data_IF_007057987201
#
_entry.id   IF_007057987201
#
_cell.length_a   1.000
_cell.length_b   1.000
_cell.length_c   1.000
_cell.angle_alpha   90.00
_cell.angle_beta   90.00
_cell.angle_gamma   90.00
#
_symmetry.space_group_name_H-M   'P 1'
#
loop_
_entity.id
_entity.type
_entity.pdbx_description
1 polymer ?
#
# COMPACT_ATOMS: atom_id res chain seq x y z
N UNK A 1 -3.03 -49.13 -28.37
CA UNK A 1 -1.89 -48.26 -27.45
C UNK A 1 -1.48 -47.12 -28.48
N UNK A 2 -2.04 -45.41 -28.39
CA UNK A 2 -1.52 -44.59 -29.47
C UNK A 2 -1.28 -43.61 -28.23
N UNK A 3 -0.40 -43.05 -27.87
CA UNK A 3 -0.40 -41.93 -26.86
C UNK A 3 -0.54 -40.94 -27.48
N UNK A 4 -1.47 -39.69 -26.93
CA UNK A 4 -1.81 -38.80 -27.06
C UNK A 4 -0.52 -37.78 -26.16
N UNK A 5 0.15 -37.00 -27.16
CA UNK A 5 0.88 -35.61 -26.35
C UNK A 5 -0.27 -34.93 -25.99
N UNK A 6 0.42 -34.30 -24.67
CA UNK A 6 -0.12 -32.86 -24.04
C UNK A 6 0.77 -31.86 -25.08
N UNK A 7 -1.08 -31.40 -25.33
CA UNK A 7 -1.02 -29.55 -26.14
C UNK A 7 -0.23 -28.19 -25.29
N UNK A 8 0.93 -27.70 -26.12
CA UNK A 8 1.51 -26.63 -26.72
C UNK A 8 2.49 -26.27 -24.92
N UNK A 9 3.42 -26.57 -24.92
CA UNK A 9 4.37 -25.66 -24.29
C UNK A 9 5.13 -24.10 -25.06
N UNK A 10 5.12 -24.44 -26.36
CA UNK A 10 5.53 -24.07 -27.14
C UNK A 10 5.04 -22.46 -27.77
N UNK A 11 3.61 -22.13 -27.47
CA UNK A 11 2.63 -21.16 -27.30
C UNK A 11 3.03 -19.80 -26.54
N UNK A 12 2.64 -20.48 -25.08
CA UNK A 12 3.32 -20.03 -23.85
C UNK A 12 4.61 -18.89 -23.72
N UNK A 13 5.54 -19.78 -24.24
CA UNK A 13 6.56 -19.04 -23.96
C UNK A 13 7.17 -18.07 -25.42
N UNK A 14 6.63 -18.61 -26.99
CA UNK A 14 6.66 -17.29 -27.58
C UNK A 14 6.01 -15.50 -27.56
N UNK A 15 4.84 -16.58 -26.63
CA UNK A 15 3.94 -15.15 -26.12
C UNK A 15 4.61 -14.11 -25.09
N UNK A 16 5.46 -14.67 -24.38
CA UNK A 16 6.34 -14.49 -23.26
C UNK A 16 7.30 -13.46 -23.94
N UNK A 17 8.00 -14.08 -25.01
CA UNK A 17 9.15 -13.25 -25.69
C UNK A 17 8.45 -11.94 -26.62
N UNK A 18 7.40 -12.02 -26.99
CA UNK A 18 6.85 -10.76 -27.98
C UNK A 18 6.56 -9.76 -26.63
N UNK A 19 5.95 -10.18 -25.44
CA UNK A 19 5.38 -9.41 -24.22
C UNK A 19 6.89 -8.89 -23.81
N UNK A 20 8.14 -9.35 -23.36
CA UNK A 20 9.30 -8.69 -23.15
C UNK A 20 10.32 -8.19 -23.83
N UNK A 21 10.30 -7.89 -25.31
CA UNK A 21 10.37 -7.23 -26.62
C UNK A 21 9.66 -6.14 -26.07
N UNK A 22 8.62 -6.06 -26.44
CA UNK A 22 7.40 -4.72 -25.92
C UNK A 22 7.83 -4.21 -24.67
N UNK A 23 7.89 -4.38 -23.78
CA UNK A 23 8.74 -4.03 -22.22
C UNK A 23 9.73 -3.71 -22.65
N UNK A 24 10.90 -4.15 -23.28
CA UNK A 24 12.07 -3.45 -23.44
C UNK A 24 12.18 -2.32 -23.97
N UNK A 25 11.28 -2.11 -25.25
CA UNK A 25 11.25 -1.30 -26.19
C UNK A 25 10.39 0.29 -25.26
N UNK A 26 9.43 -0.38 -25.24
CA UNK A 26 9.05 0.85 -24.28
C UNK A 26 9.79 1.43 -23.01
N UNK A 27 10.44 0.40 -21.96
CA UNK A 27 11.45 1.10 -20.90
C UNK A 27 12.51 2.22 -21.60
N UNK A 28 13.27 1.11 -22.91
CA UNK A 28 14.21 2.29 -23.85
C UNK A 28 13.55 3.70 -24.17
N UNK A 29 12.37 3.45 -24.63
CA UNK A 29 11.52 4.95 -25.15
C UNK A 29 11.19 5.75 -24.34
N UNK A 30 10.76 5.60 -22.98
CA UNK A 30 10.29 5.78 -21.80
C UNK A 30 11.62 6.84 -21.71
N UNK A 31 12.71 5.87 -21.54
CA UNK A 31 14.02 6.47 -20.71
C UNK A 31 14.97 7.47 -22.01
N UNK A 32 14.13 7.72 -23.16
CA UNK A 32 14.80 8.81 -24.40
C UNK A 32 13.62 9.83 -24.22
N UNK A 33 12.72 9.82 -23.60
CA UNK A 33 12.01 10.93 -24.15
C UNK A 33 12.26 12.43 -23.58
N UNK A 34 11.65 13.23 -23.67
CA UNK A 34 12.12 14.40 -22.44
C UNK A 34 11.08 14.50 -21.51
N UNK A 35 11.25 15.03 -20.54
CA UNK A 35 10.47 15.00 -19.28
C UNK A 35 9.20 15.67 -19.31
N UNK A 36 9.60 16.76 -20.73
CA UNK A 36 8.36 17.86 -20.79
C UNK A 36 6.96 17.26 -21.56
N UNK A 37 8.00 15.86 -22.40
CA UNK A 37 6.96 14.90 -23.40
C UNK A 37 6.11 14.04 -22.36
N UNK A 38 4.64 14.69 -21.66
CA UNK A 38 4.28 13.90 -20.70
C UNK A 38 2.52 12.88 -21.73
N UNK A 39 2.53 13.32 -22.63
CA UNK A 39 1.49 13.03 -23.37
C UNK A 39 2.00 11.36 -23.84
N UNK A 40 3.43 11.51 -23.91
CA UNK A 40 4.38 9.78 -24.47
C UNK A 40 4.66 9.24 -23.41
N UNK A 41 4.69 9.64 -21.90
CA UNK A 41 5.48 9.33 -20.75
C UNK A 41 4.52 8.97 -20.23
N UNK A 42 3.07 9.44 -19.84
CA UNK A 42 2.40 9.12 -19.23
C UNK A 42 1.68 7.23 -19.72
N UNK A 43 1.77 7.53 -20.83
CA UNK A 43 1.19 5.89 -21.30
C UNK A 43 2.18 4.72 -21.48
N UNK A 44 3.18 5.28 -21.09
CA UNK A 44 4.76 4.67 -21.29
C UNK A 44 4.64 3.89 -19.70
N UNK A 45 4.89 5.12 -18.88
CA UNK A 45 5.45 4.45 -17.50
C UNK A 45 3.56 3.25 -16.89
N UNK A 46 2.48 4.53 -17.50
CA UNK A 46 1.14 3.30 -17.12
C UNK A 46 1.66 1.79 -17.61
N UNK A 47 1.84 1.42 -18.74
CA UNK A 47 2.41 0.33 -19.43
C UNK A 47 3.64 -0.42 -18.24
N UNK A 48 4.59 0.32 -18.78
CA UNK A 48 5.61 -0.36 -17.56
C UNK A 48 5.35 -1.10 -16.26
N UNK A 49 4.18 0.10 -15.07
CA UNK A 49 3.21 -0.08 -14.58
C UNK A 49 2.23 -1.44 -14.47
N UNK A 50 1.89 -1.29 -15.32
CA UNK A 50 0.52 -2.51 -15.74
C UNK A 50 1.25 -3.72 -15.98
N UNK A 51 2.35 -3.92 -16.47
CA UNK A 51 3.41 -5.01 -16.53
C UNK A 51 3.93 -5.62 -15.86
N UNK A 52 4.36 -5.12 -14.56
CA UNK A 52 4.96 -5.32 -13.20
C UNK A 52 3.68 -6.37 -12.59
N UNK A 53 2.79 -5.59 -12.39
CA UNK A 53 1.53 -6.02 -11.46
C UNK A 53 0.75 -6.95 -11.90
N UNK A 54 0.54 -7.29 -13.88
CA UNK A 54 -0.52 -8.10 -13.77
C UNK A 54 0.55 -9.46 -14.69
N UNK A 55 1.82 -9.21 -14.69
CA UNK A 55 2.48 -10.58 -15.25
C UNK A 55 3.19 -11.47 -13.65
N UNK A 56 2.23 -12.98 -14.47
CA UNK A 56 2.55 -14.26 -13.52
C UNK A 56 3.87 -14.14 -13.11
N UNK A 57 3.81 -14.39 -11.60
CA UNK A 57 5.28 -14.48 -11.05
C UNK A 57 6.47 -14.64 -11.21
N UNK A 58 6.71 -15.96 -12.19
CA UNK A 58 8.19 -16.51 -13.19
C UNK A 58 7.86 -15.49 -14.05
N UNK A 59 7.90 -14.16 -14.64
CA UNK A 59 8.04 -13.23 -15.29
C UNK A 59 8.47 -12.27 -15.02
N UNK A 60 8.30 -11.62 -13.29
CA UNK A 60 8.14 -10.68 -13.15
C UNK A 60 9.89 -10.18 -12.78
N UNK A 61 10.57 -11.51 -12.26
CA UNK A 61 12.00 -11.06 -12.14
C UNK A 61 12.78 -10.26 -13.60
N UNK A 62 12.51 -11.31 -14.25
CA UNK A 62 13.71 -10.91 -15.91
C UNK A 62 12.80 -9.44 -16.31
N UNK A 63 11.31 -9.06 -15.70
CA UNK A 63 10.81 -7.69 -16.08
C UNK A 63 11.69 -6.47 -15.53
N UNK A 64 11.94 -6.71 -14.06
CA UNK A 64 12.44 -5.76 -13.45
C UNK A 64 13.75 -5.88 -13.50
N UNK A 65 14.84 -6.86 -13.34
CA UNK A 65 16.11 -6.25 -13.83
C UNK A 65 16.07 -5.70 -15.09
N UNK A 66 15.27 -5.94 -16.09
CA UNK A 66 15.32 -5.39 -17.52
C UNK A 66 15.46 -3.99 -17.37
N UNK A 67 14.27 -3.45 -16.22
CA UNK A 67 13.58 -1.75 -15.72
C UNK A 67 15.02 -1.57 -14.85
N UNK A 68 15.22 -1.95 -13.80
CA UNK A 68 16.22 -1.28 -13.11
C UNK A 68 17.75 -1.11 -13.91
N UNK A 69 17.78 -2.38 -14.96
CA UNK A 69 19.54 -1.83 -15.82
C UNK A 69 19.40 -0.93 -16.76
N UNK A 70 18.19 -0.22 -16.71
CA UNK A 70 17.34 0.92 -17.53
C UNK A 70 17.79 1.76 -17.38
N UNK A 71 19.09 2.57 -16.73
CA UNK A 71 19.69 3.73 -16.39
C UNK A 71 18.52 4.98 -16.80
N UNK A 72 18.52 5.04 -18.28
CA UNK A 72 17.73 6.35 -18.97
C UNK A 72 15.71 6.42 -18.30
N UNK A 73 15.52 5.08 -17.67
CA UNK A 73 13.98 4.93 -17.32
C UNK A 73 14.60 6.09 -15.54
N UNK A 74 15.37 5.50 -14.80
CA UNK A 74 15.71 5.66 -13.32
C UNK A 74 15.94 7.33 -14.00
N UNK A 75 16.51 7.86 -14.97
CA UNK A 75 17.03 9.00 -15.23
C UNK A 75 15.36 10.28 -15.31
N UNK A 76 14.90 9.42 -16.34
CA UNK A 76 12.97 10.49 -16.14
C UNK A 76 12.30 10.05 -14.76
N UNK A 77 12.22 9.12 -14.16
CA UNK A 77 11.97 8.94 -12.93
C UNK A 77 11.88 10.19 -11.82
N UNK A 78 13.83 10.34 -11.70
CA UNK A 78 14.04 10.93 -10.71
C UNK A 78 13.42 12.46 -11.64
N UNK A 79 13.81 13.21 -13.02
CA UNK A 79 13.41 14.21 -13.50
C UNK A 79 12.00 14.39 -12.87
N UNK A 80 11.29 13.53 -12.91
CA UNK A 80 9.53 14.15 -12.95
C UNK A 80 9.84 14.23 -11.18
N UNK A 81 10.33 13.47 -10.53
CA UNK A 81 9.92 13.40 -8.90
C UNK A 81 10.85 15.00 -8.32
N UNK A 82 11.62 15.08 -9.31
CA UNK A 82 12.77 16.35 -9.16
C UNK A 82 11.98 17.83 -9.41
N UNK A 83 11.02 17.76 -10.72
CA UNK A 83 10.01 18.78 -10.74
C UNK A 83 8.95 18.89 -10.33
N UNK A 84 8.20 17.72 -9.20
CA UNK A 84 7.25 18.06 -8.68
C UNK A 84 7.55 18.91 -7.12
N UNK A 85 9.05 18.97 -6.90
CA UNK A 85 9.57 19.43 -5.26
C UNK A 85 9.95 20.87 -5.81
N UNK A 86 9.30 21.16 -7.34
CA UNK A 86 10.02 23.25 -7.00
C UNK A 86 8.94 23.82 -6.04
N UNK A 87 8.85 24.55 -5.09
CA UNK A 87 8.60 25.37 -4.87
C UNK A 87 7.02 26.68 -5.48
N UNK A 88 6.13 26.93 -4.76
CA UNK A 88 4.74 27.55 -6.04
C UNK A 88 5.66 29.19 -6.41
N UNK A 89 6.46 29.29 -6.82
CA UNK A 89 6.92 30.25 -7.26
C UNK A 89 7.17 30.11 -8.73
N UNK A 90 7.76 28.77 -9.15
CA UNK A 90 7.74 28.12 -10.34
C UNK A 90 6.56 28.66 -11.47
N UNK A 91 6.65 28.78 -12.67
CA UNK A 91 5.09 28.84 -13.34
C UNK A 91 4.45 27.53 -13.70
N UNK A 92 3.11 27.26 -13.58
CA UNK A 92 2.49 26.38 -13.10
C UNK A 92 2.71 25.26 -15.35
N UNK A 93 3.32 25.47 -15.83
CA UNK A 93 4.25 24.91 -16.88
C UNK A 93 5.05 23.83 -16.27
N UNK A 94 5.60 24.22 -15.17
CA UNK A 94 6.92 23.49 -15.01
C UNK A 94 6.43 22.09 -13.79
N UNK A 95 5.05 21.89 -13.36
CA UNK A 95 4.66 20.76 -12.44
C UNK A 95 4.60 19.67 -13.81
N UNK A 96 5.01 18.28 -13.42
CA UNK A 96 4.35 17.47 -14.34
C UNK A 96 2.58 17.26 -13.71
N UNK A 97 2.03 16.27 -14.58
CA UNK A 97 0.29 16.00 -14.29
C UNK A 97 0.11 15.51 -13.04
N UNK A 98 -0.64 15.36 -12.56
CA UNK A 98 -1.16 14.51 -11.17
C UNK A 98 -0.93 13.18 -12.21
N UNK A 99 -1.95 12.28 -13.05
CA UNK A 99 -1.55 11.52 -13.57
C UNK A 99 -0.18 10.75 -13.68
N UNK A 100 0.48 11.92 -14.01
CA UNK A 100 1.91 11.32 -14.60
C UNK A 100 2.99 10.55 -13.06
N UNK A 101 2.72 11.26 -12.52
CA UNK A 101 2.88 11.50 -10.73
C UNK A 101 2.38 10.26 -9.95
N UNK A 102 1.11 9.79 -10.39
CA UNK A 102 0.56 8.52 -9.74
C UNK A 102 1.26 7.91 -10.25
N UNK A 103 1.66 7.60 -11.69
CA UNK A 103 1.89 6.29 -12.30
C UNK A 103 3.27 6.47 -12.37
N UNK A 104 3.94 7.22 -11.93
CA UNK A 104 5.40 7.40 -11.57
C UNK A 104 5.82 6.53 -10.37
N UNK A 105 5.08 6.89 -9.04
CA UNK A 105 4.70 6.54 -7.60
C UNK A 105 4.95 4.77 -7.72
N UNK A 106 3.67 4.26 -8.76
CA UNK A 106 3.23 3.03 -8.89
C UNK A 106 3.99 2.43 -9.02
N UNK A 107 4.22 2.77 -10.41
CA UNK A 107 5.79 2.15 -11.27
C UNK A 107 6.83 1.92 -9.68
N UNK A 108 7.40 3.01 -9.19
CA UNK A 108 8.51 3.22 -8.20
C UNK A 108 8.02 1.79 -6.68
N UNK A 109 6.82 2.05 -6.51
CA UNK A 109 6.19 1.05 -5.53
C UNK A 109 6.52 -0.49 -6.53
N UNK A 110 5.97 -0.75 -7.37
CA UNK A 110 6.28 -1.73 -7.80
C UNK A 110 7.77 -2.61 -8.07
N UNK A 111 8.80 -1.74 -8.47
CA UNK A 111 10.41 -1.73 -8.49
C UNK A 111 10.67 -1.88 -7.48
N UNK A 112 10.48 -1.44 -6.06
CA UNK A 112 11.35 -1.46 -5.07
C UNK A 112 10.83 -2.86 -4.26
N UNK A 113 9.32 -2.97 -4.54
CA UNK A 113 9.00 -4.52 -4.32
C UNK A 113 9.19 -5.56 -4.97
N UNK A 114 9.05 -5.53 -6.02
CA UNK A 114 9.92 -6.74 -6.80
C UNK A 114 11.60 -7.09 -6.56
N UNK A 115 11.94 -5.92 -6.79
CA UNK A 115 13.59 -5.79 -6.58
C UNK A 115 14.19 -6.31 -5.34
N UNK A 116 12.80 -6.50 -3.96
CA UNK A 116 13.10 -6.98 -2.71
C UNK A 116 12.82 -8.78 -3.03
N UNK A 117 11.46 -8.79 -3.43
CA UNK A 117 11.37 -10.47 -3.80
C UNK A 117 12.25 -11.05 -4.66
N UNK A 118 13.19 -10.61 -5.60
CA UNK A 118 13.88 -11.22 -6.50
C UNK A 118 15.24 -10.81 -5.99
N UNK A 119 15.43 -10.25 -5.53
CA UNK A 119 16.60 -9.49 -5.17
C UNK A 119 17.51 -8.97 -6.33
N UNK A 120 16.92 -8.67 -7.57
CA UNK A 120 17.39 -8.20 -8.62
C UNK A 120 18.41 -7.09 -8.58
N UNK A 121 19.81 -6.64 -9.22
CA UNK A 121 20.16 -5.75 -8.95
C UNK A 121 20.15 -4.37 -9.34
N UNK A 122 20.67 -3.17 -8.81
CA UNK A 122 19.78 -2.15 -9.19
C UNK A 122 21.38 -1.08 -9.93
N UNK A 123 21.14 -0.61 -11.36
CA UNK A 123 21.87 -0.10 -12.06
C UNK A 123 22.16 1.65 -11.09
N UNK A 124 21.46 1.88 -10.48
CA UNK A 124 21.31 3.71 -10.79
C UNK A 124 20.11 3.58 -9.46
N UNK A 125 19.99 4.73 -8.55
CA UNK A 125 18.98 4.73 -7.48
C UNK A 125 18.70 5.95 -7.79
N UNK A 126 17.47 6.32 -7.31
CA UNK A 126 16.36 7.17 -7.17
C UNK A 126 16.82 8.27 -5.64
N UNK A 127 17.28 9.48 -5.91
CA UNK A 127 16.75 10.41 -4.93
C UNK A 127 15.74 10.95 -4.11
N UNK A 128 15.05 10.18 -3.23
CA UNK A 128 14.01 10.75 -2.97
C UNK A 128 13.55 11.26 -1.46
N UNK A 129 12.69 12.30 -1.27
CA UNK A 129 13.17 13.82 -0.18
C UNK A 129 11.57 12.95 0.81
N UNK A 130 12.27 12.33 1.81
CA UNK A 130 11.30 11.97 2.95
C UNK A 130 10.78 13.14 3.58
N UNK A 131 11.19 14.10 3.81
CA UNK A 131 11.37 15.30 4.28
C UNK A 131 9.82 16.22 3.88
N UNK A 132 10.22 16.61 2.51
CA UNK A 132 9.53 16.62 1.41
C UNK A 132 8.07 15.90 1.80
N UNK A 133 8.32 14.58 1.81
CA UNK A 133 7.08 13.46 1.29
C UNK A 133 5.91 13.66 2.73
N UNK A 134 6.47 13.70 3.80
CA UNK A 134 5.62 13.59 4.93
C UNK A 134 5.30 15.09 5.00
N UNK A 135 5.68 16.23 4.19
CA UNK A 135 4.89 17.57 4.53
C UNK A 135 4.34 17.83 4.00
N UNK A 136 4.21 17.67 2.15
CA UNK A 136 3.58 17.84 1.20
C UNK A 136 1.95 16.72 1.96
N UNK A 137 2.19 15.99 2.35
CA UNK A 137 1.05 15.38 3.55
C UNK A 137 0.26 16.15 4.25
N UNK A 138 0.88 16.21 5.21
CA UNK A 138 1.06 17.15 6.22
C UNK A 138 0.46 18.77 5.64
N UNK A 139 0.58 19.62 4.51
CA UNK A 139 0.21 20.67 4.17
C UNK A 139 -0.55 20.43 3.04
N UNK A 140 -1.64 19.49 2.93
CA UNK A 140 -2.43 19.13 2.08
C UNK A 140 -3.79 20.16 1.79
N UNK A 141 -3.48 20.55 0.61
CA UNK A 141 -4.80 21.15 0.00
C UNK A 141 -5.88 20.83 0.01
N UNK A 142 -7.47 21.43 0.00
CA UNK A 142 -8.49 20.93 -0.06
C UNK A 142 -9.02 20.31 -1.56
N UNK A 143 -8.13 20.76 -2.27
CA UNK A 143 -8.49 20.13 -3.49
C UNK A 143 -7.42 19.49 -4.46
N UNK A 144 -6.34 18.26 -3.38
CA UNK A 144 -5.70 17.52 -3.86
C UNK A 144 -6.11 15.91 -4.00
N UNK A 145 -5.44 15.73 -5.05
CA UNK A 145 -6.21 14.60 -6.10
C UNK A 145 -6.07 13.42 -5.04
N UNK A 146 -7.14 13.00 -4.57
CA UNK A 146 -7.10 11.61 -3.89
C UNK A 146 -6.30 10.41 -4.63
N UNK A 147 -6.37 10.10 -6.02
CA UNK A 147 -5.20 9.19 -6.52
C UNK A 147 -3.92 9.31 -6.37
N UNK A 148 -3.39 10.94 -6.09
CA UNK A 148 -2.24 10.89 -5.89
C UNK A 148 -1.82 10.73 -4.91
N UNK A 149 -2.38 10.92 -3.97
CA UNK A 149 -2.49 10.96 -2.73
C UNK A 149 -2.46 9.77 -1.92
N UNK A 150 -2.87 8.01 -2.55
CA UNK A 150 -3.05 7.23 -2.51
C UNK A 150 -1.84 6.62 -2.98
N UNK A 151 -1.20 6.72 -4.24
CA UNK A 151 0.04 6.34 -4.89
C UNK A 151 1.00 6.72 -3.93
N UNK A 152 1.38 7.92 -3.34
CA UNK A 152 1.97 8.40 -2.49
C UNK A 152 2.33 7.22 -1.06
N UNK A 153 1.07 7.15 -0.35
CA UNK A 153 1.00 6.69 0.35
C UNK A 153 1.83 5.16 0.37
N UNK A 154 1.06 4.18 -1.11
CA UNK A 154 1.81 2.86 -1.56
C UNK A 154 3.27 2.80 -1.43
N UNK A 155 3.59 4.22 -1.76
CA UNK A 155 5.11 4.53 -1.95
C UNK A 155 5.72 4.40 -0.50
N UNK A 156 5.38 5.33 0.19
CA UNK A 156 5.69 4.90 1.81
C UNK A 156 5.54 3.90 2.03
N UNK A 157 3.92 2.93 2.17
CA UNK A 157 3.79 1.75 2.74
C UNK A 157 4.97 0.81 2.33
N UNK A 158 5.22 0.64 1.04
CA UNK A 158 6.63 -0.16 0.38
C UNK A 158 7.93 0.44 1.12
N UNK A 159 8.20 1.42 1.28
CA UNK A 159 9.78 2.31 1.34
C UNK A 159 9.25 1.51 2.96
N UNK A 160 8.32 1.53 3.88
CA UNK A 160 8.42 1.39 5.59
C UNK A 160 8.38 0.01 5.55
N UNK A 161 7.99 -0.96 4.42
CA UNK A 161 7.92 -2.20 4.69
C UNK A 161 9.17 -3.21 4.21
N UNK A 162 10.18 -2.07 3.62
CA UNK A 162 11.70 -2.59 3.42
C UNK A 162 12.24 -1.83 4.50
N UNK A 163 12.05 -1.21 5.66
CA UNK A 163 12.89 -0.83 6.84
C UNK A 163 13.63 0.55 6.16
N UNK A 164 12.79 1.64 5.53
CA UNK A 164 13.44 2.78 4.60
C UNK A 164 14.28 2.56 4.14
N UNK A 165 15.06 1.52 3.78
CA UNK A 165 16.22 0.78 3.46
C UNK A 165 16.13 0.30 1.85
N UNK A 166 16.60 1.22 0.85
CA UNK A 166 15.87 0.40 -0.89
C UNK A 166 17.36 0.66 -1.57
N UNK A 167 17.75 -0.35 -2.31
CA UNK A 167 18.86 -0.35 -3.63
C UNK A 167 18.51 0.77 -4.71
N UNK A 168 16.62 0.58 -4.66
CA UNK A 168 16.44 1.27 -6.16
C UNK A 168 15.98 2.68 -5.36
N UNK A 169 15.93 3.14 -4.32
CA UNK A 169 15.80 4.10 -3.66
C UNK A 169 16.69 4.78 -2.54
N UNK A 170 17.54 6.09 -2.63
CA UNK A 170 18.06 6.21 -1.76
C UNK A 170 17.54 7.55 -1.18
N UNK A 171 16.77 7.52 0.29
CA UNK A 171 15.90 8.43 0.73
C UNK A 171 17.30 10.09 1.39
N UNK A 172 16.76 11.02 1.21
CA UNK A 172 16.69 11.96 1.79
C UNK A 172 16.28 12.44 2.67
N UNK A 173 16.86 13.19 4.39
CA UNK A 173 16.50 13.10 4.91
C UNK A 173 16.97 14.56 5.70
N UNK A 174 15.41 15.56 5.70
CA UNK A 174 15.93 16.85 6.54
C UNK A 174 15.80 17.35 8.23
N UNK A 175 16.58 18.25 8.50
CA UNK A 175 16.23 18.33 9.68
C UNK A 175 14.77 18.36 10.15
N UNK A 176 13.83 18.48 9.27
CA UNK A 176 12.53 18.55 9.68
C UNK A 176 11.79 16.98 10.86
N UNK A 177 12.45 16.66 9.85
CA UNK A 177 11.76 14.70 10.13
C UNK A 177 13.09 14.62 11.89
N UNK A 178 14.24 14.23 11.65
CA UNK A 178 15.01 13.96 12.38
C UNK A 178 15.75 14.63 13.65
N UNK A 179 15.83 15.98 13.43
CA UNK A 179 16.48 16.50 14.35
C UNK A 179 17.91 17.50 13.70
N UNK A 180 18.36 17.99 14.43
CA UNK A 180 20.20 17.95 14.00
C UNK A 180 21.06 17.35 14.51
N UNK A 181 21.83 16.61 13.56
CA UNK A 181 23.17 15.90 14.33
C UNK A 181 24.25 16.07 15.28
N UNK A 182 24.67 15.51 16.24
CA UNK A 182 24.54 14.21 15.91
C UNK A 182 23.10 13.50 16.50
N UNK A 183 22.16 12.31 15.86
CA UNK A 183 21.26 11.71 16.86
C UNK A 183 21.34 11.23 17.98
N UNK A 184 20.19 11.82 18.72
CA UNK A 184 19.82 10.99 19.89
C UNK A 184 19.58 9.29 19.73
N UNK A 185 19.44 8.72 20.66
CA UNK A 185 18.83 7.49 20.72
C UNK A 185 17.75 6.67 20.23
N UNK A 186 16.45 7.69 20.24
CA UNK A 186 15.55 6.99 19.90
C UNK A 186 15.21 7.61 18.52
N UNK A 187 16.05 8.75 17.75
CA UNK A 187 15.79 9.54 16.47
C UNK A 187 16.96 8.61 16.01
N UNK A 188 17.68 7.81 16.08
CA UNK A 188 18.93 7.02 15.65
C UNK A 188 17.80 5.90 15.07
N UNK A 189 17.25 5.34 16.12
CA UNK A 189 16.88 3.69 15.93
C UNK A 189 15.18 4.26 14.78
N UNK A 190 15.16 5.18 14.97
CA UNK A 190 14.24 5.19 14.11
C UNK A 190 14.73 5.79 12.67
N UNK A 191 15.75 6.61 12.32
CA UNK A 191 16.54 6.76 11.13
C UNK A 191 16.45 5.83 10.13
N UNK A 192 15.52 6.65 8.89
CA UNK A 192 15.86 8.42 8.38
C UNK A 192 14.41 8.91 8.61
N UNK A 193 13.31 8.27 9.20
CA UNK A 193 12.16 9.21 10.09
C UNK A 193 12.02 9.27 11.36
N UNK A 194 12.82 9.19 12.12
CA UNK A 194 12.52 10.30 13.12
C UNK A 194 11.65 9.94 14.19
N UNK A 195 11.69 10.72 15.31
CA UNK A 195 10.59 10.31 16.31
C UNK A 195 9.12 11.33 15.44
N UNK A 196 9.71 13.01 15.18
CA UNK A 196 8.92 13.89 14.79
C UNK A 196 8.36 13.05 13.45
N UNK A 197 9.12 12.87 12.41
CA UNK A 197 8.33 12.18 11.91
C UNK A 197 7.64 11.18 11.62
N UNK A 198 7.75 10.22 12.48
CA UNK A 198 6.93 9.22 13.01
C UNK A 198 5.83 9.82 13.42
N UNK A 199 5.71 10.90 14.07
CA UNK A 199 4.48 11.54 15.24
C UNK A 199 3.80 12.47 13.96
N UNK A 200 4.19 13.17 12.90
CA UNK A 200 3.37 13.46 11.69
C UNK A 200 2.72 12.76 10.65
N UNK A 201 3.37 11.49 10.05
CA UNK A 201 3.28 10.36 9.64
C UNK A 201 1.77 9.91 10.23
N UNK A 202 1.85 9.39 11.55
CA UNK A 202 0.23 8.75 12.20
C UNK A 202 -0.22 9.92 12.05
N UNK A 203 -0.32 11.23 12.95
CA UNK A 203 -1.56 12.32 12.96
C UNK A 203 -1.71 12.37 11.48
N UNK A 204 -1.19 12.41 9.90
CA UNK A 204 -1.66 12.36 8.75
C UNK A 204 -2.33 11.66 8.74
N UNK A 205 -1.86 10.14 8.95
CA UNK A 205 -2.71 8.79 8.42
C UNK A 205 -4.10 9.06 8.96
N UNK A 206 -3.97 9.29 10.27
CA UNK A 206 -5.45 9.43 11.06
C UNK A 206 -6.29 10.70 10.37
N UNK A 207 -5.74 11.70 9.83
CA UNK A 207 -6.71 12.86 9.11
C UNK A 207 -7.32 12.29 7.79
N UNK A 208 -6.28 11.52 7.24
CA UNK A 208 -6.49 10.80 6.17
C UNK A 208 -7.59 9.77 6.11
N UNK A 209 -7.90 9.35 6.94
CA UNK A 209 -8.81 8.04 7.65
C UNK A 209 -10.17 8.80 8.07
N UNK A 210 -10.06 10.03 8.13
CA UNK A 210 -11.74 10.78 8.26
C UNK A 210 -12.10 11.15 6.90
N UNK A 211 -11.11 11.24 6.15
CA UNK A 211 -11.44 11.17 4.31
C UNK A 211 -12.79 9.96 3.98
N UNK A 212 -13.95 10.37 3.74
CA UNK A 212 -15.00 9.13 3.21
C UNK A 212 -14.70 8.94 1.96
N UNK A 213 -13.07 9.26 1.48
CA UNK A 213 -13.15 8.11 0.03
C UNK A 213 -12.00 6.94 0.20
N UNK A 214 -12.71 5.84 -0.53
CA UNK A 214 -12.59 4.58 0.10
C UNK A 214 -11.19 4.17 -0.13
N UNK A 215 -10.68 4.18 -1.05
CA UNK A 215 -9.32 3.77 -1.67
C UNK A 215 -8.39 4.74 -1.27
N UNK A 216 -8.66 6.12 -0.73
CA UNK A 216 -7.74 6.75 0.19
C UNK A 216 -7.55 5.85 2.13
N UNK A 217 -9.10 5.59 2.47
CA UNK A 217 -9.22 4.96 3.72
C UNK A 217 -8.12 3.28 3.90
N UNK A 218 -8.68 2.61 2.48
CA UNK A 218 -7.54 1.24 2.25
C UNK A 218 -6.01 2.14 2.12
N UNK A 219 -5.50 2.58 1.23
CA UNK A 219 -4.53 3.08 1.31
C UNK A 219 -3.50 3.62 2.78
N UNK A 220 -4.42 4.21 3.20
CA UNK A 220 -3.84 4.73 4.78
C UNK A 220 -3.84 3.88 5.49
N UNK A 221 -4.74 2.70 5.98
CA UNK A 221 -4.78 1.79 6.67
C UNK A 221 -3.65 0.86 6.29
N UNK A 222 -3.07 0.44 5.04
CA UNK A 222 -2.04 -0.22 5.08
C UNK A 222 -1.15 0.62 5.08
N UNK A 223 -0.91 1.70 4.90
CA UNK A 223 0.68 2.42 5.44
C UNK A 223 0.73 3.01 6.88
N UNK A 224 -0.56 2.88 7.54
CA UNK A 224 -0.37 2.72 8.91
C UNK A 224 -0.13 1.37 9.35
N UNK A 225 -0.65 0.47 8.65
CA UNK A 225 -0.27 -1.32 9.08
C UNK A 225 2.00 -1.06 9.21
N UNK A 226 1.90 -0.52 7.81
CA UNK A 226 3.53 -0.97 7.52
C UNK A 226 4.33 0.52 8.51
N UNK A 227 3.60 1.67 9.14
CA UNK A 227 4.10 2.28 9.76
C UNK A 227 4.71 1.04 11.22
N UNK A 228 3.17 0.95 11.83
CA UNK A 228 3.39 0.78 13.05
C UNK A 228 4.39 -0.93 12.97
N UNK A 229 4.30 -1.70 11.83
CA UNK A 229 5.15 -3.02 11.86
C UNK A 229 6.48 -2.40 11.30
N UNK A 230 7.28 -0.92 10.98
CA UNK A 230 8.19 -0.40 10.98
C UNK A 230 8.62 -0.43 12.68
N UNK A 231 7.64 0.50 12.96
CA UNK A 231 8.10 0.64 14.72
C UNK A 231 8.54 -0.42 15.21
N UNK A 232 7.55 -1.54 15.15
CA UNK A 232 7.92 -2.98 16.07
C UNK A 232 9.51 -3.39 15.72
N UNK A 233 9.61 -3.06 14.47
CA UNK A 233 11.09 -3.71 14.17
C UNK A 233 12.61 -2.96 15.23
N UNK A 234 12.07 -1.42 14.80
CA UNK A 234 13.00 -0.45 14.99
C UNK A 234 12.87 -0.10 16.47
N UNK A 235 11.42 0.07 16.97
CA UNK A 235 11.36 0.43 18.42
C UNK A 235 10.33 0.42 18.84
N UNK A 236 9.91 -0.67 19.58
CA UNK A 236 8.94 -1.17 20.20
C UNK A 236 8.12 -0.38 20.91
N UNK A 237 8.18 0.51 21.73
CA UNK A 237 7.87 1.57 22.94
C UNK A 237 7.33 2.40 22.15
N UNK A 238 7.97 2.63 20.98
CA UNK A 238 7.30 3.96 19.96
C UNK A 238 6.02 3.55 19.67
N UNK A 239 6.32 2.20 18.93
CA UNK A 239 5.00 1.53 18.18
C UNK A 239 3.52 1.53 19.21
N UNK A 240 4.51 0.79 20.47
CA UNK A 240 2.77 0.85 21.42
C UNK A 240 2.64 2.11 21.71
N UNK A 241 3.25 3.38 21.75
CA UNK A 241 3.01 4.66 21.81
C UNK A 241 1.85 4.76 20.78
N UNK A 242 2.20 4.70 19.40
CA UNK A 242 1.36 5.12 18.45
C UNK A 242 -0.06 4.17 18.35
N UNK A 243 0.18 2.84 18.63
CA UNK A 243 -0.92 2.66 18.60
C UNK A 243 -1.79 2.67 19.40
N UNK A 244 -1.69 3.21 20.49
CA UNK A 244 -2.54 3.55 21.85
C UNK A 244 -2.82 4.61 21.71
N UNK A 245 -2.93 5.41 21.15
CA UNK A 245 -3.40 6.76 20.72
C UNK A 245 -5.30 7.15 21.45
N UNK A 246 -5.25 8.22 22.09
CA UNK A 246 -6.67 7.80 22.19
C UNK A 246 -7.42 8.58 20.63
N UNK A 247 -6.58 9.04 20.23
CA UNK A 247 -7.58 9.54 18.61
C UNK A 247 -7.52 7.89 17.81
N UNK A 248 -6.77 7.56 17.83
CA UNK A 248 -7.23 5.57 17.42
C UNK A 248 -8.56 5.42 17.93
N UNK A 249 -8.46 5.21 19.34
CA UNK A 249 -10.08 5.08 19.50
C UNK A 249 -11.07 5.61 19.18
N UNK A 250 -11.05 7.24 19.04
CA UNK A 250 -11.99 8.08 18.24
C UNK A 250 -12.09 7.75 16.83
N UNK A 251 -11.00 7.18 16.13
CA UNK A 251 -11.21 6.91 14.56
C UNK A 251 -12.25 5.59 14.23
N UNK A 252 -11.79 4.62 15.46
CA UNK A 252 -12.52 3.50 15.49
C UNK A 252 -14.35 3.94 15.57
N UNK A 253 -14.16 4.24 16.73
CA UNK A 253 -16.02 4.86 16.84
C UNK A 253 -16.47 5.31 15.94
N UNK A 254 -15.72 6.60 15.03
CA UNK A 254 -16.18 7.22 13.99
C UNK A 254 -16.45 6.59 12.70
N UNK A 255 -15.93 5.87 11.99
CA UNK A 255 -16.18 4.77 11.62
C UNK A 255 -17.10 4.32 11.51
N UNK A 256 -17.47 3.29 13.02
CA UNK A 256 -18.01 2.39 13.48
C UNK A 256 -19.96 3.18 13.45
N UNK A 257 -20.00 4.61 13.91
CA UNK A 257 -20.97 5.23 14.09
C UNK A 257 -21.30 5.02 12.75
N UNK A 258 -20.59 5.30 11.65
CA UNK A 258 -21.21 6.14 10.09
C UNK A 258 -22.32 5.27 9.42
N UNK A 259 -22.57 4.36 10.07
CA UNK A 259 -23.66 3.30 9.79
C UNK A 259 -23.95 2.06 9.66
N UNK A 260 -24.78 1.08 9.27
CA UNK A 260 -24.65 -0.70 9.74
C UNK A 260 -23.97 -1.36 8.86
N UNK A 261 -23.91 -0.54 7.14
CA UNK A 261 -23.07 -1.38 6.20
C UNK A 261 -21.36 -0.75 6.53
N UNK A 262 -21.28 0.45 6.88
CA UNK A 262 -19.72 0.51 7.63
C UNK A 262 -18.89 0.07 8.76
N UNK A 263 -19.89 -0.73 9.86
CA UNK A 263 -19.22 -1.59 10.31
C UNK A 263 -18.36 -3.10 9.51
N UNK A 264 -19.09 -3.27 8.85
CA UNK A 264 -19.38 -4.63 8.12
C UNK A 264 -18.00 -4.43 7.11
N UNK A 265 -17.45 -3.27 6.72
CA UNK A 265 -16.43 -2.81 5.89
C UNK A 265 -15.11 -3.70 6.25
N UNK A 266 -14.50 -3.71 4.78
CA UNK A 266 -13.28 -4.65 5.12
C UNK A 266 -12.08 -3.54 5.54
N UNK A 267 -11.90 -3.29 5.58
CA UNK A 267 -10.72 -2.02 5.78
C UNK A 267 -11.11 -1.61 7.00
N UNK A 268 -12.15 -1.07 7.77
CA UNK A 268 -12.38 -0.81 9.05
C UNK A 268 -12.78 -1.82 10.35
N UNK A 269 -12.72 -3.43 9.65
CA UNK A 269 -11.98 -4.72 10.58
C UNK A 269 -10.72 -4.84 10.63
N UNK A 270 -9.82 -4.36 9.13
CA UNK A 270 -8.60 -4.65 9.66
C UNK A 270 -7.69 -3.54 10.45
N UNK A 271 -8.48 -1.98 10.35
CA UNK A 271 -7.99 -0.90 11.10
C UNK A 271 -8.44 -1.76 13.00
N UNK A 272 -9.37 -2.46 13.29
CA UNK A 272 -9.76 -2.89 14.34
C UNK A 272 -8.45 -4.08 14.92
N UNK A 273 -8.44 -4.87 13.29
CA UNK A 273 -7.46 -6.06 14.03
C UNK A 273 -6.02 -5.44 14.06
N UNK A 274 -5.42 -4.59 13.44
CA UNK A 274 -4.56 -3.68 13.14
C UNK A 274 -4.28 -3.67 14.45
N UNK A 275 -4.92 -2.69 15.11
CA UNK A 275 -4.90 -2.04 16.65
C UNK A 275 -5.08 -2.66 17.75
N UNK A 276 -5.58 -3.90 17.26
CA UNK A 276 -5.82 -5.29 18.60
C UNK A 276 -4.46 -5.87 18.48
N UNK A 277 -4.04 -6.02 17.17
CA UNK A 277 -2.46 -6.83 17.09
C UNK A 277 -1.30 -5.87 17.65
N UNK A 278 -1.42 -4.85 17.67
CA UNK A 278 -0.28 -3.73 18.08
C UNK A 278 -0.50 -2.77 19.91
N UNK A 279 -1.83 -2.60 20.15
CA UNK A 279 -2.02 -1.99 20.84
C UNK A 279 -2.22 -2.74 22.24
N UNK A 280 -2.30 -4.01 22.37
CA UNK A 280 -2.56 -5.41 23.52
C UNK A 280 -3.55 -5.62 24.29
N UNK A 281 -3.57 -5.60 25.49
CA UNK A 281 -4.76 -5.47 26.37
C UNK A 281 -5.39 -4.16 26.57
N UNK A 282 -3.94 -2.74 26.57
CA UNK A 282 -4.32 -1.75 27.13
C UNK A 282 -4.95 -0.74 26.37
N UNK A 283 -5.82 -1.13 25.27
CA UNK A 283 -6.72 -0.35 24.90
C UNK A 283 -8.56 -1.19 24.80
N UNK A 284 -9.61 -0.18 25.45
CA UNK A 284 -10.41 -0.89 25.59
C UNK A 284 -11.16 -0.63 24.37
N UNK A 285 -10.97 -1.75 23.65
CA UNK A 285 -11.83 -1.93 22.49
C UNK A 285 -13.18 -2.73 22.19
N UNK A 286 -13.74 -3.37 23.48
CA UNK A 286 -14.59 -3.72 24.00
C UNK A 286 -16.20 -3.51 23.64
N UNK A 287 -16.13 -2.05 23.56
CA UNK A 287 -17.02 -1.72 22.78
C UNK A 287 -17.03 -1.59 21.03
N UNK A 288 -16.37 -1.41 20.50
CA UNK A 288 -16.52 -0.94 19.37
C UNK A 288 -16.47 -3.15 18.87
N UNK A 289 -15.85 -3.55 19.68
CA UNK A 289 -15.93 -5.35 19.27
C UNK A 289 -17.58 -5.93 19.12
N UNK A 290 -18.24 -5.21 20.72
CA UNK A 290 -19.66 -5.78 21.13
C UNK A 290 -20.62 -5.18 19.57
N UNK A 291 -20.25 -4.13 18.84
CA UNK A 291 -20.97 -3.91 17.89
C UNK A 291 -20.85 -3.65 16.72
N UNK A 292 -19.49 -4.45 16.36
CA UNK A 292 -19.05 -5.38 15.16
C UNK A 292 -19.86 -6.92 15.37
N UNK A 293 -19.51 -7.68 16.55
CA UNK A 293 -20.28 -8.91 17.00
C UNK A 293 -21.73 -8.42 16.40
N UNK A 294 -22.45 -7.36 17.32
CA UNK A 294 -24.24 -7.19 16.73
C UNK A 294 -24.70 -6.87 15.34
N UNK A 295 -23.54 -6.37 14.59
CA UNK A 295 -23.01 -5.67 13.30
C UNK A 295 -23.51 -7.67 12.67
N UNK A 296 -22.43 -8.15 12.81
CA UNK A 296 -22.16 -9.53 12.16
C UNK A 296 -23.33 -10.82 12.34
N UNK A 297 -24.09 -10.45 13.64
CA UNK A 297 -25.07 -11.11 14.12
C UNK A 297 -26.56 -10.55 13.30
N UNK A 298 -26.80 -9.14 13.04
CA UNK A 298 -27.64 -8.67 12.16
C UNK A 298 -27.63 -8.90 10.81
N UNK A 299 -26.19 -9.30 10.27
CA UNK A 299 -25.85 -9.33 9.13
C UNK A 299 -25.99 -10.91 8.30
N UNK A 300 -26.12 -11.59 9.53
CA UNK A 300 -26.16 -12.80 9.44
C UNK A 300 -27.27 -13.46 8.11
N UNK A 301 -28.20 -12.22 8.22
CA UNK A 301 -29.50 -12.91 6.62
C UNK A 301 -29.26 -12.63 5.33
N UNK A 302 -28.24 -11.00 5.31
CA UNK A 302 -27.64 -10.73 4.24
C UNK A 302 -26.38 -11.14 3.53
N UNK A 303 -25.75 -11.00 2.32
CA UNK A 303 -25.08 -12.15 1.69
C UNK A 303 -23.76 -10.65 1.87
N UNK A 304 -22.77 -11.45 2.55
CA UNK A 304 -21.87 -10.59 2.84
C UNK A 304 -20.60 -10.29 1.86
N UNK A 305 -19.96 -9.80 1.30
CA UNK A 305 -18.36 -9.59 0.18
C UNK A 305 -17.68 -10.47 0.75
N UNK A 306 -17.08 -11.44 -0.09
CA UNK A 306 -15.72 -12.64 0.51
C UNK A 306 -14.82 -11.68 1.61
N UNK A 307 -14.24 -10.18 0.77
CA UNK A 307 -13.32 -9.61 1.15
C UNK A 307 -13.90 -8.92 2.93
N UNK A 308 -15.11 -8.89 2.62
CA UNK A 308 -15.80 -8.22 4.30
C UNK A 308 -15.71 -9.75 5.52
N UNK A 309 -16.25 -10.74 4.56
CA UNK A 309 -16.29 -12.07 5.14
C UNK A 309 -14.62 -12.48 5.68
N UNK A 310 -13.66 -12.10 4.80
CA UNK A 310 -12.57 -12.79 5.06
C UNK A 310 -11.74 -11.95 6.37
N UNK A 311 -11.65 -10.53 5.93
CA UNK A 311 -11.61 -9.60 7.31
C UNK A 311 -12.25 -9.83 8.85
N UNK A 312 -13.69 -10.47 8.77
CA UNK A 312 -14.42 -10.91 9.66
C UNK A 312 -13.38 -12.06 10.51
N UNK A 313 -13.59 -12.78 9.73
CA UNK A 313 -12.98 -14.41 10.16
C UNK A 313 -11.29 -14.03 10.48
N UNK A 314 -10.16 -12.94 10.08
CA UNK A 314 -9.48 -12.52 10.20
C UNK A 314 -9.56 -12.09 11.99
N UNK A 315 -10.20 -11.06 11.95
CA UNK A 315 -10.93 -10.27 13.64
C UNK A 315 -10.75 -11.06 14.25
N UNK A 316 -12.28 -12.38 13.92
CA UNK A 316 -12.77 -12.85 15.07
C UNK A 316 -11.64 -13.95 15.56
N UNK A 317 -10.46 -14.51 14.48
CA UNK A 317 -9.39 -15.10 15.37
C UNK A 317 -8.42 -14.43 15.80
N UNK A 318 -7.90 -13.74 15.30
CA UNK A 318 -7.19 -12.39 16.85
C UNK A 318 -8.28 -12.84 17.99
N UNK A 319 -9.16 -11.99 17.87
CA UNK A 319 -10.01 -11.94 19.21
C UNK A 319 -9.93 -13.02 20.19
N UNK A 320 -10.24 -14.42 19.96
CA UNK A 320 -9.91 -15.53 20.21
C UNK A 320 -8.70 -15.82 21.03
N UNK A 321 -7.40 -15.14 20.30
CA UNK A 321 -6.28 -15.33 20.52
C UNK A 321 -5.87 -14.30 22.01
N UNK A 322 -6.44 -13.22 21.41
CA UNK A 322 -6.23 -11.77 22.61
C UNK A 322 -6.99 -11.55 23.58
N UNK A 323 -8.56 -12.07 23.73
CA UNK A 323 -9.34 -11.63 24.47
C UNK A 323 -9.79 -12.80 25.63
N UNK A 324 -9.34 -12.90 26.81
CA UNK A 324 -10.01 -14.08 27.61
C UNK A 324 -11.32 -13.95 27.83
N UNK A 325 -12.07 -13.56 27.60
CA UNK A 325 -13.58 -13.25 28.28
C UNK A 325 -14.25 -14.50 27.51
N UNK A 326 -14.90 -15.43 28.30
CA UNK A 326 -15.83 -16.56 28.07
C UNK A 326 -17.15 -16.53 27.36
N UNK A 327 -17.90 -15.38 27.58
CA UNK A 327 -18.90 -14.94 27.09
C UNK A 327 -18.83 -14.24 25.28
N UNK A 328 -17.69 -14.25 24.96
CA UNK A 328 -17.27 -13.20 23.68
C UNK A 328 -16.61 -14.41 22.96
N UNK A 329 -15.96 -15.51 23.62
CA UNK A 329 -15.86 -16.75 23.19
C UNK A 329 -16.38 -17.49 22.80
N UNK A 330 -17.84 -17.89 23.14
CA UNK A 330 -18.90 -18.13 22.62
C UNK A 330 -19.33 -17.78 21.42
N UNK A 331 -19.59 -16.39 21.76
CA UNK A 331 -20.28 -15.81 20.28
C UNK A 331 -19.59 -16.05 18.84
N UNK A 332 -18.05 -15.50 19.41
CA UNK A 332 -16.82 -15.89 18.46
C UNK A 332 -17.28 -16.91 17.58
N UNK A 333 -17.06 -18.03 18.29
CA UNK A 333 -17.33 -19.27 18.16
C UNK A 333 -18.57 -19.18 16.91
N UNK A 334 -20.07 -19.20 17.33
CA UNK A 334 -21.45 -19.14 16.90
C UNK A 334 -21.23 -18.12 15.58
N UNK A 335 -20.47 -16.89 15.74
CA UNK A 335 -20.03 -16.09 14.46
C UNK A 335 -19.22 -17.13 12.98
N UNK A 336 -18.51 -17.24 13.60
CA UNK A 336 -17.09 -18.09 12.77
C UNK A 336 -18.02 -19.38 12.25
N UNK A 337 -18.95 -19.99 12.95
CA UNK A 337 -19.81 -21.40 12.10
C UNK A 337 -20.99 -20.63 10.92
N UNK A 338 -21.06 -19.44 11.23
CA UNK A 338 -22.44 -19.11 10.00
C UNK A 338 -21.66 -18.71 9.48
N UNK A 339 -20.11 -18.19 8.94
CA UNK A 339 -19.56 -18.02 8.29
C UNK A 339 -18.94 -18.98 7.74
N UNK A 340 -18.88 -20.11 7.69
CA UNK A 340 -17.97 -21.29 6.94
C UNK A 340 -19.21 -21.88 6.41
N UNK A 341 -20.78 -21.98 6.91
CA UNK A 341 -21.63 -22.02 6.26
C UNK A 341 -22.08 -21.73 4.95
N UNK A 342 -21.65 -20.19 5.04
CA UNK A 342 -22.15 -19.39 3.80
C UNK A 342 -20.71 -19.95 2.40
N UNK A 343 -19.46 -20.36 2.82
CA UNK A 343 -18.43 -20.73 1.73
C UNK A 343 -19.16 -22.12 0.81
N UNK A 344 -19.03 -21.64 -0.74
CA UNK A 344 -19.82 -22.70 -1.09
C UNK A 344 -17.91 -23.62 -1.49
N UNK A 345 -18.55 -24.88 -1.11
CA UNK A 345 -17.75 -25.93 -1.47
C UNK A 345 -17.77 -25.87 -2.87
N UNK A 346 -16.49 -25.91 -3.63
CA UNK A 346 -16.08 -26.12 -5.16
C UNK A 346 -15.64 -25.07 -5.89
N UNK A 347 -14.73 -24.91 -6.02
CA UNK A 347 -14.48 -24.23 -7.58
C UNK A 347 -13.03 -23.85 -7.62
N UNK A 348 -12.18 -25.27 -8.24
CA UNK A 348 -10.91 -25.00 -8.70
C UNK A 348 -10.88 -24.04 -10.12
N UNK A 349 -10.38 -22.73 -9.67
CA UNK A 349 -10.23 -21.91 -10.88
C UNK A 349 -9.29 -21.09 -10.00
N UNK A 350 -8.46 -20.58 -10.42
CA UNK A 350 -7.06 -19.86 -10.55
C UNK A 350 -7.58 -18.62 -10.39
N UNK A 351 -7.63 -18.00 -9.58
CA UNK A 351 -8.35 -16.20 -9.06
C UNK A 351 -7.49 -15.32 -9.72
N UNK A 352 -8.07 -14.80 -10.56
CA UNK A 352 -7.93 -13.77 -11.74
C UNK A 352 -7.61 -12.99 -10.41
N UNK A 353 -6.71 -11.76 -10.36
CA UNK A 353 -6.54 -10.85 -9.39
C UNK A 353 -7.41 -9.49 -9.84
N UNK A 354 -8.55 -9.11 -9.34
CA UNK A 354 -9.37 -8.39 -10.10
C UNK A 354 -9.41 -7.29 -9.09
N UNK A 355 -8.32 -6.81 -9.21
CA UNK A 355 -7.91 -5.99 -8.21
C UNK A 355 -7.31 -4.21 -9.16
N UNK A 356 -7.38 -4.46 -10.46
CA UNK A 356 -7.33 -3.32 -11.22
C UNK A 356 -8.65 -2.37 -11.52
N UNK A 357 -8.33 -1.26 -11.14
CA UNK A 357 -9.47 -0.04 -11.01
C UNK A 357 -8.67 0.75 -12.04
N UNK A 358 -9.62 1.05 -12.95
CA UNK A 358 -9.40 2.23 -14.13
C UNK A 358 -9.72 3.76 -13.23
N UNK A 359 -8.85 4.39 -13.37
CA UNK A 359 -9.71 6.38 -13.08
C UNK A 359 -8.67 6.89 -14.15
N UNK A 360 -10.08 7.54 -14.91
CA UNK A 360 -9.23 8.22 -16.34
C UNK A 360 -8.55 6.90 -16.99
N UNK A 361 -7.05 8.07 -17.31
CA UNK A 361 -5.80 7.36 -17.81
C UNK A 361 -5.28 6.25 -17.63
N UNK A 362 -5.64 6.28 -15.77
CA UNK A 362 -4.99 5.39 -14.98
C UNK A 362 -5.26 3.90 -14.34
N UNK A 363 -4.97 3.07 -15.05
CA UNK A 363 -4.86 2.16 -14.32
C UNK A 363 -4.24 1.36 -12.88
N UNK A 364 -4.69 0.91 -12.04
CA UNK A 364 -4.04 0.65 -10.70
C UNK A 364 -4.65 -0.70 -10.18
N UNK A 365 -3.65 -1.49 -9.80
CA UNK A 365 -4.33 -2.75 -9.28
C UNK A 365 -3.89 -2.15 -7.24
N UNK A 366 -4.82 -2.66 -6.85
CA UNK A 366 -4.61 -2.48 -5.47
C UNK A 366 -4.35 -3.11 -3.99
N UNK A 367 -3.72 -3.98 -4.89
CA UNK A 367 -2.62 -5.16 -4.25
C UNK A 367 -1.79 -5.27 -4.81
N UNK A 368 -0.51 -4.57 -4.31
CA UNK A 368 1.02 -4.59 -4.51
C UNK A 368 1.51 -6.42 -4.64
N UNK A 369 1.98 -6.27 -5.88
CA UNK A 369 2.20 -7.57 -6.24
C UNK A 369 3.56 -8.09 -5.29
#
# INVERSE_FOLDING_TARGET
>A
MQASDPPSSSSYSKMDGVHFKLLYHVSNIAGRLKPTDTGSLLPALSYLYCCLSLSPAHCTDRAVTVLLSNSGLTDQLQAVFSSSSCPSSSPPSACPPSALLCCSHLLLSSLITLQRVHSAQVKKSIGWSLNAAVHRLLVQKRNTDNLLLVSYLNLLQVLLDADLASAVVRLSTGPGLVGSRPLGVEDGALYPLGSRGTQCLSTVLSGLLLQKHELLLRASVNCLSSLLGFLQRRSPPTEKYVANQPYSQFLVYFLLSSGDSSCLHPVTLRLISLLLQHGGTSVPLEPCLHQVMEAAERGRREVLSEESAQALRLLLSQIQSTVPGPLMKQRVTAVMESLDLQAPAESCSPGRPGNVVRIGDVSICLTLP
#
